data_IF_116362380235
#
_entry.id   IF_116362380235
#
_cell.length_a   1.000
_cell.length_b   1.000
_cell.length_c   1.000
_cell.angle_alpha   90.00
_cell.angle_beta   90.00
_cell.angle_gamma   90.00
#
_symmetry.space_group_name_H-M   'P 1'
#
loop_
_entity.id
_entity.type
_entity.pdbx_description
1 polymer ?
#
# COMPACT_ATOMS: atom_id res chain seq x y z
N UNK A 1 -4.60 -22.58 10.95
CA UNK A 1 -4.65 -21.61 9.52
C UNK A 1 -4.66 -20.03 9.98
N UNK A 2 -3.84 -19.58 9.13
CA UNK A 2 -3.64 -18.05 9.53
C UNK A 2 -4.49 -17.62 8.42
N UNK A 3 -5.34 -16.30 8.96
CA UNK A 3 -6.41 -15.50 8.96
C UNK A 3 -6.13 -14.18 7.95
N UNK A 4 -6.68 -13.78 6.70
CA UNK A 4 -6.22 -12.32 7.09
C UNK A 4 -6.41 -11.08 7.61
N UNK A 5 -7.40 -11.36 8.52
CA UNK A 5 -7.45 -10.19 9.75
C UNK A 5 -6.78 -10.37 10.82
N UNK A 6 -6.10 -12.03 11.29
CA UNK A 6 -4.80 -12.37 11.99
C UNK A 6 -3.77 -11.39 11.68
N UNK A 7 -3.43 -11.80 10.54
CA UNK A 7 -2.15 -11.07 9.92
C UNK A 7 -2.29 -9.24 10.20
N UNK A 8 -3.80 -8.77 9.60
CA UNK A 8 -3.96 -7.51 10.27
C UNK A 8 -3.64 -6.50 11.35
N UNK A 9 -4.17 -7.77 12.37
CA UNK A 9 -4.33 -6.94 13.64
C UNK A 9 -2.54 -7.42 14.27
N UNK A 10 -1.58 -8.42 13.93
CA UNK A 10 -0.27 -8.32 14.15
C UNK A 10 0.10 -7.02 13.21
N UNK A 11 0.13 -7.24 12.49
CA UNK A 11 0.58 -5.88 11.30
C UNK A 11 0.42 -4.41 11.99
N UNK A 12 -0.96 -3.78 12.53
CA UNK A 12 -1.08 -3.16 13.48
C UNK A 12 -0.61 -2.97 14.81
N UNK A 13 -0.61 -4.39 15.69
CA UNK A 13 0.04 -4.13 16.62
C UNK A 13 1.76 -3.44 16.58
N UNK A 14 2.45 -4.22 15.41
CA UNK A 14 3.80 -4.64 15.48
C UNK A 14 4.13 -2.83 14.69
N UNK A 15 3.55 -1.97 14.18
CA UNK A 15 3.42 -0.52 13.64
C UNK A 15 3.17 -0.03 15.05
N UNK A 16 2.63 0.04 15.85
CA UNK A 16 2.24 0.95 16.99
C UNK A 16 3.49 0.90 17.90
N UNK A 17 4.18 -0.61 17.80
CA UNK A 17 4.97 -0.31 18.45
C UNK A 17 7.00 -0.23 17.48
N UNK A 18 6.75 0.81 16.64
CA UNK A 18 7.34 1.08 15.72
C UNK A 18 8.36 -0.18 15.23
N UNK A 19 7.31 -1.00 14.91
CA UNK A 19 8.56 -2.14 14.37
C UNK A 19 8.62 -2.23 13.09
N UNK A 20 8.65 -1.44 12.37
CA UNK A 20 8.64 -1.74 11.10
C UNK A 20 8.87 -2.59 10.11
N UNK A 21 10.11 -2.90 10.41
CA UNK A 21 10.38 -4.27 9.74
C UNK A 21 10.02 -5.50 9.89
N UNK A 22 9.44 -5.58 11.08
CA UNK A 22 8.14 -6.68 11.07
C UNK A 22 7.12 -6.32 10.52
N UNK A 23 6.47 -5.34 10.60
CA UNK A 23 5.06 -4.94 9.67
C UNK A 23 5.42 -5.53 8.08
N UNK A 24 6.78 -4.48 7.29
CA UNK A 24 6.89 -5.65 6.13
C UNK A 24 6.37 -7.03 5.79
N UNK A 25 7.27 -7.87 7.03
CA UNK A 25 7.18 -9.46 6.96
C UNK A 25 6.06 -9.50 6.93
N UNK A 26 4.95 -9.20 7.74
CA UNK A 26 3.81 -9.58 7.76
C UNK A 26 2.70 -8.96 6.33
N UNK A 27 3.38 -8.23 5.32
CA UNK A 27 2.77 -7.78 4.42
C UNK A 27 3.11 -8.26 3.15
N UNK A 28 4.88 -8.97 3.19
CA UNK A 28 5.10 -10.05 2.47
C UNK A 28 4.67 -11.25 2.63
N UNK A 29 3.71 -11.83 3.76
CA UNK A 29 3.49 -12.77 3.90
C UNK A 29 1.87 -12.98 3.74
N UNK A 30 1.20 -11.40 3.48
CA UNK A 30 0.16 -11.49 3.10
C UNK A 30 0.12 -11.53 1.69
N UNK A 31 0.76 -11.11 1.04
CA UNK A 31 1.61 -10.82 -0.47
C UNK A 31 1.41 -12.43 -0.90
N UNK A 32 2.62 -12.90 -0.41
CA UNK A 32 3.04 -14.21 -0.75
C UNK A 32 2.38 -15.14 -0.45
N UNK A 33 1.15 -14.81 0.54
CA UNK A 33 0.42 -16.05 1.13
C UNK A 33 -0.95 -16.41 0.25
N UNK A 34 -1.67 -15.72 -0.71
CA UNK A 34 -2.67 -16.49 -1.33
C UNK A 34 -3.32 -17.69 -1.58
N UNK A 35 -2.53 -18.93 -1.28
CA UNK A 35 -3.09 -20.00 -1.28
C UNK A 35 -3.30 -20.53 0.12
N UNK A 36 -2.57 -19.86 1.53
CA UNK A 36 -2.46 -20.24 2.60
C UNK A 36 -3.09 -19.38 3.87
N UNK A 37 -4.03 -18.46 3.00
CA UNK A 37 -4.48 -17.03 4.56
C UNK A 37 -5.71 -16.93 4.12
N UNK A 38 -6.43 -17.19 4.71
CA UNK A 38 -7.76 -17.30 4.55
C UNK A 38 -8.40 -16.22 4.89
N UNK A 39 -9.08 -15.32 3.95
CA UNK A 39 -9.92 -14.11 4.03
C UNK A 39 -8.76 -12.73 3.81
N UNK A 40 -9.40 -11.52 3.91
CA UNK A 40 -8.05 -10.57 4.05
C UNK A 40 -8.58 -9.54 4.97
N UNK A 41 -7.51 -8.73 5.05
CA UNK A 41 -7.15 -7.87 6.20
C UNK A 41 -8.58 -6.86 6.52
N UNK A 42 -8.67 -6.40 7.44
CA UNK A 42 -9.05 -5.28 7.17
C UNK A 42 -8.46 -3.90 6.57
N UNK A 43 -9.12 -3.30 5.84
CA UNK A 43 -8.62 -1.92 4.91
C UNK A 43 -8.03 -1.00 6.25
N UNK A 44 -8.25 -0.78 7.00
CA UNK A 44 -7.68 0.00 8.05
C UNK A 44 -6.72 -0.32 8.47
N UNK A 45 -6.26 -1.75 8.80
CA UNK A 45 -4.47 -1.90 9.24
C UNK A 45 -3.98 -1.73 7.86
N UNK A 46 -4.71 -2.29 6.44
CA UNK A 46 -3.18 -2.11 5.33
C UNK A 46 -3.21 -0.41 5.55
N UNK A 47 -4.53 0.66 5.36
CA UNK A 47 -4.22 1.75 5.30
C UNK A 47 -3.15 3.00 6.21
N UNK A 48 -3.08 1.62 7.42
CA UNK A 48 -1.97 1.87 8.90
C UNK A 48 -0.91 1.91 7.97
N UNK A 49 -0.17 0.93 7.54
CA UNK A 49 0.59 0.69 6.79
C UNK A 49 0.92 1.20 6.15
N UNK A 50 0.31 1.47 5.06
CA UNK A 50 0.73 2.87 3.88
C UNK A 50 1.24 4.20 4.55
N UNK A 51 0.49 4.29 5.38
CA UNK A 51 0.75 5.61 6.43
C UNK A 51 2.02 5.95 6.87
N UNK A 52 2.47 4.15 7.55
CA UNK A 52 3.68 4.25 8.19
C UNK A 52 4.75 4.37 7.09
N UNK A 53 4.80 3.42 6.01
CA UNK A 53 4.98 4.03 4.50
C UNK A 53 5.89 5.01 4.22
N UNK A 54 4.77 6.28 4.50
CA UNK A 54 4.73 7.46 4.00
C UNK A 54 5.92 7.99 5.25
N UNK A 55 5.48 7.69 6.09
CA UNK A 55 7.02 8.26 7.66
C UNK A 55 7.85 7.94 7.14
N UNK A 56 8.35 6.52 6.96
CA UNK A 56 9.74 5.96 6.86
C UNK A 56 9.99 6.10 5.69
N UNK A 57 9.35 6.77 4.69
CA UNK A 57 9.94 7.06 3.18
C UNK A 57 10.69 5.58 2.33
N UNK A 58 9.41 4.56 2.31
CA UNK A 58 9.42 3.46 2.12
C UNK A 58 8.29 3.09 0.62
N UNK A 59 9.02 4.39 -0.39
CA UNK A 59 7.20 4.12 -1.08
C UNK A 59 7.40 2.73 -2.01
N UNK A 60 8.49 2.32 -2.11
CA UNK A 60 7.97 0.57 -2.90
C UNK A 60 7.02 -0.46 -1.44
N UNK A 61 7.43 -0.16 -0.55
CA UNK A 61 6.14 -1.17 0.03
C UNK A 61 5.04 -0.68 0.18
N UNK A 62 4.48 0.73 -0.19
CA UNK A 62 3.64 1.25 -0.09
C UNK A 62 2.91 0.82 -1.21
N UNK A 63 3.46 0.66 -2.60
CA UNK A 63 2.81 0.30 -3.58
C UNK A 63 3.17 -1.29 -3.47
N UNK A 64 3.29 -2.07 -2.81
CA UNK A 64 3.05 -3.53 -2.65
C UNK A 64 2.08 -3.52 -2.38
N UNK A 65 1.36 -3.00 -1.04
CA UNK A 65 0.28 -3.13 -0.29
C UNK A 65 -0.70 -2.20 -0.74
N UNK A 66 -0.60 -0.79 -1.84
CA UNK A 66 -1.51 -0.71 -2.84
C UNK A 66 -2.05 -1.66 -3.90
N UNK A 67 -0.82 -2.43 -4.43
CA UNK A 67 -1.49 -3.77 -5.39
C UNK A 67 -2.22 -4.55 -4.65
N UNK A 68 -1.72 -4.97 -3.40
CA UNK A 68 -2.49 -5.91 -2.67
C UNK A 68 -3.98 -5.63 -2.63
N UNK A 69 -4.14 -4.80 -2.06
CA UNK A 69 -5.40 -4.17 -2.22
C UNK A 69 -6.20 -4.17 -3.25
N UNK A 70 -5.59 -3.49 -4.37
CA UNK A 70 -6.53 -3.60 -5.78
C UNK A 70 -6.24 -4.55 -6.32
N UNK A 71 -5.47 -6.12 -6.08
CA UNK A 71 -5.86 -7.11 -6.29
C UNK A 71 -7.32 -7.92 -6.03
N UNK A 72 -6.66 -7.51 -4.27
CA UNK A 72 -8.31 -7.92 -3.51
C UNK A 72 -9.64 -7.26 -3.59
N UNK A 73 -9.48 -6.51 -4.83
CA UNK A 73 -11.07 -5.46 -4.83
C UNK A 73 -11.17 -4.32 -3.95
N UNK A 74 -10.35 -3.88 -2.59
CA UNK A 74 -10.76 -3.20 -2.17
C UNK A 74 -11.06 -1.35 -2.71
N UNK A 75 -11.85 -0.97 -2.86
CA UNK A 75 -12.35 -0.09 -3.76
C UNK A 75 -11.54 1.52 -3.28
N UNK A 76 -10.70 1.40 -2.21
CA UNK A 76 -10.18 3.12 -1.50
C UNK A 76 -8.73 2.08 -2.26
N UNK A 77 -8.21 1.60 -2.65
CA UNK A 77 -6.98 1.66 -2.95
C UNK A 77 -6.38 2.84 -3.58
N UNK A 78 -7.13 3.33 -4.64
CA UNK A 78 -7.00 4.27 -5.23
C UNK A 78 -6.91 5.67 -4.82
N UNK A 79 -7.51 5.99 -3.65
CA UNK A 79 -7.01 7.03 -2.59
C UNK A 79 -5.97 6.77 -1.95
N UNK A 80 -5.52 5.70 -1.85
CA UNK A 80 -4.62 5.33 -0.80
C UNK A 80 -2.79 5.80 -2.19
N UNK A 81 -3.10 4.98 -3.09
CA UNK A 81 -1.76 5.39 -3.88
C UNK A 81 -2.01 7.37 -4.36
N UNK A 82 -3.59 7.91 -4.46
CA UNK A 82 -2.98 9.46 -4.38
C UNK A 82 -2.33 9.97 -3.56
N UNK A 83 -2.67 9.62 -2.14
CA UNK A 83 -2.23 9.95 -0.97
C UNK A 83 -0.40 9.58 -0.91
N UNK A 84 0.07 8.69 -1.29
CA UNK A 84 1.43 8.19 -1.55
C UNK A 84 1.98 9.33 -2.38
N UNK A 85 1.63 9.59 -3.72
CA UNK A 85 2.05 10.81 -5.01
C UNK A 85 1.38 11.91 -4.46
N UNK A 86 0.94 12.13 -3.37
CA UNK A 86 0.86 13.76 -2.96
C UNK A 86 2.11 13.75 -1.45
N UNK A 87 2.30 12.63 -1.05
CA UNK A 87 3.20 12.77 0.17
C UNK A 87 4.62 12.75 0.14
N UNK A 88 4.75 11.84 -0.61
CA UNK A 88 6.26 11.87 -0.92
C UNK A 88 6.59 11.57 -2.53
N UNK A 89 7.90 12.34 -2.87
CA UNK A 89 8.15 12.45 -4.15
C UNK A 89 8.61 10.90 -4.72
N UNK A 90 7.62 10.49 -5.82
CA UNK A 90 8.09 9.44 -6.17
C UNK A 90 8.82 9.22 -7.50
N UNK A 91 9.62 8.26 -7.94
CA UNK A 91 10.54 8.17 -8.93
C UNK A 91 9.67 7.74 -9.81
N UNK A 92 9.98 7.67 -11.23
CA UNK A 92 9.10 7.55 -12.78
C UNK A 92 8.93 5.86 -12.74
N UNK A 93 10.09 5.06 -11.97
CA UNK A 93 9.48 3.69 -11.67
C UNK A 93 7.93 4.09 -10.84
N UNK A 94 8.56 4.22 -9.59
CA UNK A 94 6.88 4.24 -8.93
C UNK A 94 5.72 5.21 -9.09
N UNK A 95 6.53 5.64 -9.89
CA UNK A 95 4.88 6.50 -11.14
C UNK A 95 3.95 5.41 -11.46
N UNK A 96 4.92 4.88 -12.53
CA UNK A 96 5.19 3.63 -13.87
C UNK A 96 4.42 2.47 -13.40
N UNK A 97 4.21 2.23 -11.86
CA UNK A 97 3.61 1.21 -10.67
C UNK A 97 2.57 1.48 -10.20
N UNK A 98 2.72 3.13 -9.65
CA UNK A 98 0.82 2.95 -9.43
C UNK A 98 0.27 3.30 -10.21
N UNK A 99 0.78 3.81 -11.60
CA UNK A 99 -0.39 4.08 -12.70
C UNK A 99 -0.90 2.84 -13.42
N UNK A 100 -0.10 1.12 -13.73
CA UNK A 100 -0.80 0.08 -13.75
C UNK A 100 -1.96 -0.04 -12.30
N UNK A 101 -1.78 0.10 -11.16
CA UNK A 101 -2.96 0.00 -10.21
C UNK A 101 -4.02 0.82 -10.06
N UNK A 102 -4.13 2.07 -10.31
CA UNK A 102 -5.02 3.01 -10.32
C UNK A 102 -5.56 3.35 -12.11
N UNK A 103 -4.70 2.78 -12.69
CA UNK A 103 -4.85 3.23 -14.49
C UNK A 103 -4.88 5.12 -14.45
N UNK A 104 -4.19 4.97 -15.42
CA UNK A 104 -3.43 6.14 -16.25
C UNK A 104 -4.25 7.30 -16.32
N UNK A 105 -6.02 7.75 -16.13
CA UNK A 105 -6.85 8.63 -16.29
C UNK A 105 -6.31 9.17 -14.35
N UNK A 106 -6.14 9.41 -13.74
CA UNK A 106 -6.12 10.05 -12.29
C UNK A 106 -4.88 10.27 -11.43
N UNK A 107 -3.80 9.73 -11.67
CA UNK A 107 -2.28 10.28 -12.02
C UNK A 107 -2.02 11.52 -12.65
N UNK A 108 -2.80 11.40 -14.47
CA UNK A 108 -2.16 12.37 -14.84
C UNK A 108 -2.65 13.69 -14.16
N UNK A 109 -3.47 14.29 -13.52
CA UNK A 109 -3.86 15.23 -13.20
C UNK A 109 -2.67 16.85 -13.10
N UNK A 110 -1.16 16.00 -12.53
CA UNK A 110 -0.28 16.91 -12.59
C UNK A 110 0.54 17.15 -13.95
N UNK A 111 0.52 16.35 -14.39
CA UNK A 111 1.95 16.40 -15.65
C UNK A 111 1.38 18.09 -17.02
N UNK A 112 0.40 18.46 -17.04
CA UNK A 112 0.16 19.55 -17.46
C UNK A 112 0.02 20.95 -16.71
N UNK A 113 0.73 21.28 -15.52
CA UNK A 113 0.96 23.20 -15.23
C UNK A 113 2.60 22.78 -14.79
N UNK A 114 3.35 23.21 -16.03
CA UNK A 114 4.68 23.50 -16.07
C UNK A 114 4.90 24.43 -17.52
N UNK A 115 4.19 25.54 -17.29
CA UNK A 115 4.71 27.24 -17.73
C UNK A 115 5.16 26.75 -19.53
N UNK A 116 4.18 27.65 -20.45
CA UNK A 116 4.75 28.36 -21.29
C UNK A 116 5.40 29.69 -20.16
#
# INVERSE_FOLDING_TARGET
TWTGELLGKIMTLVLQNNEFSKACQVMEKLDKGHGSIVGVPKFEDLSLFVDKCIEDKAPSRAITCIQYCADNGFPDAKALAAKLDEKLTLTEEHLKDLSKIVGNSELASKSSVAVD
#
